data_IF_411923742552
#
_entry.id   IF_411923742552
#
_cell.length_a   1.000
_cell.length_b   1.000
_cell.length_c   1.000
_cell.angle_alpha   90.00
_cell.angle_beta   90.00
_cell.angle_gamma   90.00
#
_symmetry.space_group_name_H-M   'P 1'
#
loop_
_entity.id
_entity.type
_entity.pdbx_description
1 polymer ?
#
# COMPACT_ATOMS: atom_id res chain seq x y z
N UNK A 1 4.55 15.38 3.89
CA UNK A 1 3.95 14.03 3.54
C UNK A 1 4.69 12.99 2.71
N UNK A 2 5.14 11.83 2.92
CA UNK A 2 6.41 10.92 2.32
C UNK A 2 5.44 10.09 1.80
N UNK A 3 6.12 9.41 0.96
CA UNK A 3 5.35 8.19 0.39
C UNK A 3 6.62 7.52 -0.10
N UNK A 4 6.31 5.97 0.13
CA UNK A 4 6.16 4.58 -0.71
C UNK A 4 5.54 4.20 -1.56
N UNK A 5 6.06 3.84 -2.48
CA UNK A 5 5.34 2.90 -3.87
C UNK A 5 5.95 1.75 -4.42
N UNK A 6 5.06 0.91 -4.61
CA UNK A 6 6.18 -0.50 -5.27
C UNK A 6 5.11 -1.05 -6.09
N UNK A 7 5.42 -1.78 -7.36
CA UNK A 7 4.44 -2.30 -8.06
C UNK A 7 5.27 -3.84 -7.92
N UNK A 8 4.56 -4.65 -8.25
CA UNK A 8 4.79 -6.36 -8.21
C UNK A 8 3.92 -7.10 -9.28
N UNK A 9 4.97 -7.20 -10.19
CA UNK A 9 4.33 -7.99 -11.45
C UNK A 9 4.05 -9.33 -11.04
N UNK A 10 3.48 -10.41 -11.86
CA UNK A 10 2.87 -11.91 -11.52
C UNK A 10 2.54 -12.14 -12.60
N UNK A 11 2.74 -13.60 -12.75
CA UNK A 11 2.37 -14.23 -14.06
C UNK A 11 1.04 -14.86 -14.71
N UNK A 12 0.08 -14.68 -13.71
CA UNK A 12 -1.47 -14.78 -13.90
C UNK A 12 -2.13 -13.58 -12.84
N UNK A 13 -3.30 -13.07 -13.14
CA UNK A 13 -4.30 -12.38 -12.72
C UNK A 13 -4.66 -12.99 -11.34
N UNK A 14 -4.63 -13.93 -11.46
CA UNK A 14 -5.46 -14.88 -10.54
C UNK A 14 -4.20 -14.89 -9.15
N UNK A 15 -2.79 -15.13 -9.34
CA UNK A 15 -1.57 -14.95 -8.55
C UNK A 15 -1.72 -13.55 -7.63
N UNK A 16 -2.12 -12.35 -9.26
CA UNK A 16 -2.15 -11.41 -8.46
C UNK A 16 -3.26 -11.19 -7.78
N UNK A 17 -4.56 -11.35 -7.63
CA UNK A 17 -5.58 -10.91 -6.79
C UNK A 17 -5.37 -11.58 -5.28
N UNK A 18 -4.76 -12.96 -5.31
CA UNK A 18 -4.50 -13.84 -3.71
C UNK A 18 -3.02 -13.05 -3.20
N UNK A 19 -2.36 -12.55 -3.96
CA UNK A 19 -1.46 -11.75 -3.23
C UNK A 19 -2.39 -10.37 -2.77
N UNK A 20 -2.84 -9.97 -3.86
CA UNK A 20 -3.47 -8.66 -2.97
C UNK A 20 -4.68 -8.26 -1.90
N UNK A 21 -4.73 -9.71 -1.95
CA UNK A 21 -5.64 -9.95 -0.72
C UNK A 21 -4.50 -10.35 0.90
N UNK A 22 -3.55 -11.23 0.57
CA UNK A 22 -2.86 -11.15 1.59
C UNK A 22 -1.71 -9.68 1.85
N UNK A 23 -1.45 -9.11 0.62
CA UNK A 23 -1.07 -7.22 1.52
C UNK A 23 -1.80 -6.61 1.86
N UNK A 24 -3.60 -6.87 1.51
CA UNK A 24 -4.51 -6.45 2.70
C UNK A 24 -4.04 -6.76 3.83
N UNK A 25 -4.42 -7.89 3.95
CA UNK A 25 -4.40 -8.33 5.72
C UNK A 25 -3.20 -8.44 6.51
N UNK A 26 -2.20 -8.06 5.62
CA UNK A 26 -0.81 -8.03 6.12
C UNK A 26 -0.47 -6.72 6.44
N UNK A 27 -0.89 -5.71 5.57
CA UNK A 27 -0.45 -4.26 5.68
C UNK A 27 -0.96 -3.51 6.43
N UNK A 28 -2.50 -3.47 6.61
CA UNK A 28 -3.73 -2.78 7.08
C UNK A 28 -3.35 -2.94 8.73
N UNK A 29 -2.05 -4.01 9.02
CA UNK A 29 -2.48 -4.00 10.43
C UNK A 29 -1.32 -2.83 10.95
N UNK A 30 -0.03 -2.11 10.11
CA UNK A 30 0.46 -0.85 10.04
C UNK A 30 -0.36 0.03 9.98
N UNK A 31 -1.32 0.38 9.48
CA UNK A 31 -1.86 1.52 9.69
C UNK A 31 -2.16 2.63 10.51
N UNK A 32 -2.52 2.09 11.85
CA UNK A 32 -3.15 2.70 12.72
C UNK A 32 -1.84 2.58 13.66
N UNK A 33 -0.45 1.50 13.39
CA UNK A 33 0.90 1.01 14.01
C UNK A 33 1.44 2.25 13.79
N UNK A 34 1.79 3.07 12.25
CA UNK A 34 2.99 3.49 11.86
C UNK A 34 2.26 4.75 11.62
N UNK A 35 0.72 5.30 12.10
CA UNK A 35 0.26 6.91 12.04
C UNK A 35 -0.02 7.11 9.71
N UNK A 36 -0.55 5.87 9.34
CA UNK A 36 -0.20 6.00 8.07
C UNK A 36 -1.09 7.13 7.87
N UNK A 37 -1.15 8.16 6.83
CA UNK A 37 -2.14 8.98 6.11
C UNK A 37 -2.95 8.25 5.05
N UNK A 38 -2.00 7.32 4.69
CA UNK A 38 -3.21 6.67 3.34
C UNK A 38 -2.37 5.47 3.01
N UNK A 39 -2.72 4.16 2.89
CA UNK A 39 -2.24 2.89 2.40
C UNK A 39 -3.65 2.45 0.80
N UNK A 40 -3.01 2.25 0.17
CA UNK A 40 -4.22 2.08 -0.88
C UNK A 40 -3.05 1.12 -1.98
N UNK A 41 -3.73 -0.28 -1.79
CA UNK A 41 -3.41 -1.78 -2.30
C UNK A 41 -4.63 -1.70 -3.41
N UNK A 42 -3.76 -2.09 -5.43
CA UNK A 42 -4.68 -2.07 -6.04
C UNK A 42 -4.05 -3.29 -7.07
N UNK A 43 -5.25 -4.05 -7.46
CA UNK A 43 -4.94 -5.01 -8.95
C UNK A 43 -5.42 -4.49 -9.96
N UNK A 44 -4.22 -4.25 -10.90
CA UNK A 44 -4.38 -4.17 -12.23
C UNK A 44 -4.88 -5.64 -13.59
N UNK A 45 -5.31 -4.98 -14.36
CA UNK A 45 -5.34 -6.01 -15.09
C UNK A 45 -4.03 -7.05 -16.14
N UNK A 46 -3.08 -6.35 -16.06
CA UNK A 46 -1.90 -7.00 -16.39
C UNK A 46 -1.18 -7.23 -15.52
N UNK A 47 -1.93 -7.84 -14.05
CA UNK A 47 -1.63 -8.46 -12.80
C UNK A 47 -0.64 -7.94 -12.43
N UNK A 48 -0.85 -6.66 -12.23
CA UNK A 48 0.32 -6.13 -11.17
C UNK A 48 -0.82 -5.77 -9.94
N UNK A 49 0.10 -6.06 -8.38
CA UNK A 49 -0.13 -5.35 -7.16
C UNK A 49 1.04 -3.98 -7.09
N UNK A 50 -0.06 -2.93 -7.13
CA UNK A 50 0.69 -1.77 -6.80
C UNK A 50 -0.06 -1.91 -5.11
N UNK A 51 1.29 -1.11 -4.43
CA UNK A 51 0.97 -0.79 -3.07
C UNK A 51 1.58 0.09 -2.51
N UNK A 52 0.72 1.68 -2.67
CA UNK A 52 1.06 2.96 -1.98
C UNK A 52 0.87 3.16 -1.15
N UNK A 53 1.81 3.78 0.05
CA UNK A 53 1.73 4.41 1.45
C UNK A 53 2.00 5.60 1.45
N UNK A 54 0.97 6.49 2.15
CA UNK A 54 1.65 7.65 2.83
C UNK A 54 1.98 7.90 4.33
N UNK A 55 2.87 8.94 4.99
CA UNK A 55 3.13 9.38 5.83
C UNK A 55 3.54 10.52 6.32
N UNK A 56 3.18 11.27 7.81
CA UNK A 56 3.70 12.83 7.70
C UNK A 56 5.19 12.62 8.48
N UNK A 57 5.22 11.69 9.10
CA UNK A 57 6.89 11.25 9.45
C UNK A 57 7.23 10.01 8.51
N UNK A 58 8.80 10.79 8.40
CA UNK A 58 10.06 9.97 7.60
C UNK A 58 10.53 8.99 8.58
N UNK A 59 10.53 8.73 9.99
CA UNK A 59 10.91 7.33 10.42
C UNK A 59 9.66 6.25 10.37
N UNK A 60 8.26 6.68 10.17
CA UNK A 60 7.34 5.73 10.17
C UNK A 60 7.37 5.02 8.98
N UNK A 61 7.91 5.97 7.59
CA UNK A 61 8.27 5.56 6.77
C UNK A 61 9.52 4.75 6.66
N UNK A 62 10.36 4.59 7.86
CA UNK A 62 11.52 3.50 7.53
C UNK A 62 11.23 2.46 7.93
N UNK A 63 10.20 2.27 8.89
CA UNK A 63 9.90 1.49 9.70
C UNK A 63 8.80 0.55 8.66
N UNK A 64 8.17 1.47 8.37
CA UNK A 64 7.24 0.65 7.06
C UNK A 64 7.83 0.02 5.98
N UNK A 65 9.05 0.27 5.34
CA UNK A 65 10.04 -0.12 4.02
C UNK A 65 10.74 -1.42 5.21
N UNK A 66 11.03 -1.70 5.96
CA UNK A 66 11.73 -2.34 6.44
C UNK A 66 10.58 -3.68 6.97
N UNK A 67 9.25 -3.54 7.22
CA UNK A 67 8.38 -4.31 6.99
C UNK A 67 8.02 -4.83 6.04
N UNK A 68 7.98 -3.72 4.77
CA UNK A 68 7.61 -4.47 3.36
C UNK A 68 8.73 -5.47 3.01
N UNK A 69 9.62 -4.93 3.22
CA UNK A 69 11.35 -5.49 2.76
C UNK A 69 11.14 -7.29 3.52
N UNK A 70 10.53 -7.35 4.47
CA UNK A 70 10.65 -9.07 5.24
C UNK A 70 9.87 -9.11 4.64
N UNK A 71 8.27 -8.63 4.65
CA UNK A 71 7.17 -9.98 3.67
C UNK A 71 7.53 -9.30 1.92
N UNK A 72 8.40 -8.73 1.43
CA UNK A 72 8.32 -8.93 0.03
C UNK A 72 9.16 -10.60 0.03
N UNK A 73 10.23 -11.04 1.09
CA UNK A 73 11.11 -11.93 1.28
C UNK A 73 10.04 -13.44 1.63
N UNK A 74 9.25 -13.09 2.38
CA UNK A 74 8.24 -14.11 2.50
C UNK A 74 7.32 -14.55 1.31
N UNK A 75 6.67 -12.83 0.59
CA UNK A 75 6.04 -13.67 -0.23
C UNK A 75 6.85 -14.31 -1.53
N UNK A 76 8.07 -13.98 -1.70
CA UNK A 76 8.79 -14.74 -2.83
C UNK A 76 9.20 -16.26 -2.28
N UNK A 77 8.90 -16.99 -1.28
CA UNK A 77 8.86 -18.32 -1.21
C UNK A 77 7.41 -19.13 -1.69
N UNK A 78 6.35 -18.10 -1.81
CA UNK A 78 5.13 -18.54 -2.25
C UNK A 78 4.69 -18.12 -3.78
N UNK A 79 5.24 -17.22 -4.52
CA UNK A 79 5.10 -17.02 -5.70
C UNK A 79 6.28 -16.33 -6.48
N UNK A 80 6.48 -16.89 -7.55
CA UNK A 80 7.22 -15.59 -8.28
C UNK A 80 6.52 -14.61 -9.02
N UNK A 81 7.30 -13.66 -8.82
CA UNK A 81 6.86 -11.98 -9.15
C UNK A 81 8.37 -11.47 -9.58
N UNK A 82 8.01 -10.26 -10.05
CA UNK A 82 8.97 -8.88 -10.47
C UNK A 82 8.74 -8.04 -9.76
N UNK A 83 9.40 -7.12 -9.20
CA UNK A 83 9.19 -6.26 -8.24
C UNK A 83 10.04 -4.42 -9.18
N UNK A 84 9.36 -3.74 -8.64
CA UNK A 84 9.68 -2.28 -9.30
C UNK A 84 9.60 -1.49 -8.16
N UNK A 85 10.44 -1.67 -7.56
CA UNK A 85 10.82 -0.43 -6.43
C UNK A 85 11.03 1.43 -6.70
N UNK A 86 10.26 1.92 -6.06
CA UNK A 86 10.71 3.49 -6.85
C UNK A 86 10.12 4.14 -5.16
N UNK A 87 11.01 4.70 -4.56
CA UNK A 87 10.65 5.66 -3.43
C UNK A 87 10.60 6.90 -4.04
N UNK A 88 9.70 7.83 -3.53
CA UNK A 88 9.38 9.28 -4.10
C UNK A 88 8.75 10.00 -2.63
N UNK A 89 9.05 11.42 -3.22
CA UNK A 89 8.35 12.36 -2.16
C UNK A 89 7.08 12.82 -2.78
N UNK A 90 6.02 12.96 -2.28
CA UNK A 90 4.92 13.30 -3.03
C UNK A 90 4.51 14.60 -2.80
N UNK A 91 4.76 16.09 -3.96
CA UNK A 91 4.68 16.99 -4.18
C UNK A 91 3.58 17.92 -4.58
N UNK A 92 2.36 16.83 -4.20
CA UNK A 92 1.01 17.20 -4.63
C UNK A 92 -0.06 15.84 -4.13
N UNK A 93 -0.78 16.40 -3.32
CA UNK A 93 -2.12 15.04 -3.39
C UNK A 93 -3.00 15.84 -2.80
N UNK A 94 -4.29 15.52 -3.85
CA UNK A 94 -5.58 16.17 -3.67
C UNK A 94 -6.41 14.93 -3.38
N UNK A 95 -7.25 15.10 -2.63
CA UNK A 95 -8.29 14.03 -1.80
C UNK A 95 -9.62 15.00 -1.70
N UNK A 96 -10.85 13.95 -2.29
CA UNK A 96 -11.97 15.58 -1.89
C UNK A 96 -12.86 14.58 -0.63
N UNK A 97 -12.85 15.24 0.07
CA UNK A 97 -13.64 14.46 1.35
C UNK A 97 -15.06 15.00 0.55
N UNK A 98 -16.16 13.78 1.00
CA UNK A 98 -16.97 13.39 1.44
C UNK A 98 -17.31 13.49 2.68
N UNK A 99 -17.92 14.64 3.62
CA UNK A 99 -18.54 14.92 4.70
C UNK A 99 -19.78 14.99 4.42
N UNK A 100 -20.44 13.68 4.92
CA UNK A 100 -22.09 13.94 5.07
C UNK A 100 -22.23 14.59 6.57
N UNK A 101 -22.92 16.23 6.46
CA UNK A 101 -23.14 16.22 7.65
C UNK A 101 -24.31 16.01 7.62
N UNK A 102 -24.27 15.12 9.09
CA UNK A 102 -25.93 14.79 10.02
C UNK A 102 -26.06 15.66 10.12
N UNK A 103 -27.33 16.68 9.59
CA UNK A 103 -28.30 17.40 10.11
C UNK A 103 -29.12 16.80 11.39
N UNK A 104 -29.16 17.17 12.58
CA UNK A 104 -29.87 16.41 13.25
C UNK A 104 -30.72 18.32 13.53
N UNK A 105 -32.33 17.16 13.55
CA UNK A 105 -33.55 17.59 13.32
C UNK A 105 -33.87 17.97 14.66
N UNK A 106 -34.04 19.64 14.90
CA UNK A 106 -34.54 19.59 16.21
C UNK A 106 -36.10 19.29 15.94
#
# INVERSE_FOLDING_TARGET
MYSKSVVYRFTSFTSAKIVAGHCTESLSKFVVKLDMSSLTITVSKESEVNISATFEDIENLKKFDDALAKFVVELREAFDFRENNKSSVCVFSYQRDTSVDTLELN
#
